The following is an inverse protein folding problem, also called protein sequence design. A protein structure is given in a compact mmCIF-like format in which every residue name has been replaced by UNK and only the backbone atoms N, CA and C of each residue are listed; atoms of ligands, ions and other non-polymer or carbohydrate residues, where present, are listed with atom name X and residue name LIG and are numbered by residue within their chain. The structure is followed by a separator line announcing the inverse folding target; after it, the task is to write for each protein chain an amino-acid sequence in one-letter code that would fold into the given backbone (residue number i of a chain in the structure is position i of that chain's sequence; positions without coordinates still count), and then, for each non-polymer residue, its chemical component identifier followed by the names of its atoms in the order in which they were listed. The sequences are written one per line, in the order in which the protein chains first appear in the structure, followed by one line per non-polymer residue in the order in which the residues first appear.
data_IF_357925868336
#
_entry.id   IF_357925868336
#
_cell.length_a   1.000
_cell.length_b   1.000
_cell.length_c   1.000
_cell.angle_alpha   90.00
_cell.angle_beta   90.00
_cell.angle_gamma   90.00
#
_symmetry.space_group_name_H-M   'P 1'
#
loop_
_entity.id
_entity.type
_entity.pdbx_description
1 polymer ?
#
# COMPACT_ATOMS: atom_id res chain seq x y z
N UNK A 1 1.96 -1.87 -8.88
CA UNK A 1 3.66 -1.92 -8.09
C UNK A 1 2.42 -1.12 -6.75
N UNK A 2 3.06 -1.74 -5.55
CA UNK A 2 2.97 -1.18 -4.27
C UNK A 2 4.07 -0.80 -3.65
N UNK A 3 4.10 0.65 -3.45
CA UNK A 3 5.34 1.14 -2.92
C UNK A 3 5.33 1.62 -1.30
N UNK A 4 6.77 1.36 -0.83
CA UNK A 4 6.81 1.30 0.70
C UNK A 4 6.52 2.84 1.24
N UNK A 5 6.10 2.25 2.23
CA UNK A 5 5.91 2.70 3.40
C UNK A 5 6.73 4.83 3.52
N UNK A 6 7.83 4.61 2.89
CA UNK A 6 8.85 5.79 2.80
C UNK A 6 8.34 7.01 1.68
N UNK A 7 7.25 6.00 0.73
CA UNK A 7 6.91 6.75 -0.61
C UNK A 7 5.58 6.86 -0.48
N UNK A 8 5.25 7.92 0.18
CA UNK A 8 4.02 8.44 1.04
C UNK A 8 3.36 9.24 -0.27
N UNK A 9 1.63 9.48 -0.01
CA UNK A 9 1.19 10.50 -0.77
C UNK A 9 0.25 11.43 0.24
N UNK A 10 -0.31 12.25 0.06
CA UNK A 10 -0.96 13.30 0.45
C UNK A 10 -2.28 14.18 -0.62
N UNK A 11 -3.21 14.01 -0.45
CA UNK A 11 -4.19 14.89 -1.17
C UNK A 11 -3.67 16.34 -1.56
N UNK A 12 -3.53 17.15 -2.62
CA UNK A 12 -2.97 18.45 -3.27
C UNK A 12 -0.85 18.31 -3.06
N UNK A 13 -0.68 17.07 -2.59
CA UNK A 13 1.18 17.60 -2.82
C UNK A 13 1.43 16.38 -4.29
N UNK A 14 1.76 17.79 -5.18
CA UNK A 14 2.10 16.97 -6.43
C UNK A 14 3.34 17.08 -6.45
N UNK A 15 4.47 16.95 -5.45
CA UNK A 15 5.41 16.81 -5.19
C UNK A 15 5.89 15.48 -4.31
N UNK A 16 5.11 14.87 -4.20
CA UNK A 16 5.15 13.54 -2.92
C UNK A 16 5.89 12.46 -3.16
N UNK A 17 6.86 12.14 -2.25
CA UNK A 17 7.94 10.87 -2.10
C UNK A 17 7.58 9.85 -3.47
N UNK A 18 6.07 9.55 -3.27
CA UNK A 18 5.34 8.80 -3.79
C UNK A 18 5.29 8.64 -5.45
N UNK A 19 4.94 10.04 -5.95
CA UNK A 19 5.36 10.81 -7.41
C UNK A 19 6.51 10.63 -7.83
N UNK A 20 7.70 10.97 -7.31
CA UNK A 20 8.86 11.09 -7.42
C UNK A 20 9.77 9.49 -7.65
N UNK A 21 9.33 8.78 -7.02
CA UNK A 21 9.35 7.02 -6.84
C UNK A 21 8.75 7.07 -8.00
N UNK A 22 7.20 6.91 -8.60
CA UNK A 22 6.98 6.15 -9.34
C UNK A 22 7.12 6.96 -10.48
N UNK A 23 7.73 8.37 -11.30
CA UNK A 23 8.39 8.73 -12.21
C UNK A 23 9.43 8.30 -12.43
N UNK A 24 10.61 8.09 -11.40
CA UNK A 24 11.99 7.55 -11.28
C UNK A 24 11.33 5.47 -12.05
N UNK A 25 10.66 5.15 -11.63
CA UNK A 25 10.24 3.47 -12.11
C UNK A 25 9.43 3.32 -13.44
N UNK A 26 8.91 4.80 -13.62
CA UNK A 26 8.14 4.92 -14.89
C UNK A 26 8.76 5.04 -15.88
N UNK A 27 10.14 6.05 -15.85
CA UNK A 27 11.58 6.05 -16.92
C UNK A 27 12.48 5.44 -17.03
N UNK A 28 12.70 4.76 -15.68
CA UNK A 28 13.70 3.27 -15.65
C UNK A 28 13.51 2.37 -15.59
N UNK A 29 14.30 1.14 -16.03
CA UNK A 29 14.11 -0.29 -16.05
C UNK A 29 15.64 -0.52 -15.67
N UNK A 30 16.44 -0.51 -14.43
CA UNK A 30 17.64 -0.72 -14.09
C UNK A 30 18.29 0.65 -14.73
N UNK A 31 19.40 0.07 -15.65
CA UNK A 31 20.10 1.41 -16.00
C UNK A 31 19.64 1.90 -17.29
N UNK A 32 18.56 1.15 -17.94
CA UNK A 32 18.00 1.73 -19.17
C UNK A 32 16.55 2.41 -19.14
N UNK A 33 16.34 3.33 -20.00
CA UNK A 33 14.95 3.74 -20.13
C UNK A 33 13.94 3.11 -20.66
N UNK A 34 12.90 2.84 -19.99
CA UNK A 34 11.71 1.82 -19.75
C UNK A 34 11.28 2.58 -21.05
N UNK A 35 10.52 1.09 -22.18
CA UNK A 35 9.52 1.52 -22.98
C UNK A 35 8.52 1.10 -22.26
N UNK A 36 7.31 1.63 -23.05
CA UNK A 36 5.98 1.33 -22.62
C UNK A 36 5.71 1.39 -20.73
N UNK A 37 5.72 2.83 -20.89
CA UNK A 37 5.66 3.96 -19.15
C UNK A 37 3.87 3.12 -18.83
N UNK A 38 3.14 3.85 -19.92
CA UNK A 38 1.83 3.74 -19.69
C UNK A 38 0.85 1.93 -19.41
N UNK A 39 1.98 0.90 -19.13
CA UNK A 39 1.97 -0.09 -18.41
C UNK A 39 1.88 -0.69 -17.23
N UNK A 40 2.65 0.89 -16.06
CA UNK A 40 2.69 0.27 -15.03
C UNK A 40 1.52 1.51 -14.04
N UNK A 41 1.05 1.21 -12.98
CA UNK A 41 0.08 1.39 -11.92
C UNK A 41 0.40 1.64 -10.84
N UNK A 42 0.75 2.37 -9.67
CA UNK A 42 1.05 2.39 -8.42
C UNK A 42 0.49 2.23 -7.34
N UNK A 43 0.08 1.66 -6.07
CA UNK A 43 -0.17 2.00 -5.07
C UNK A 43 0.52 2.12 -4.40
N UNK A 44 0.16 3.50 -3.15
CA UNK A 44 0.66 4.22 -2.35
C UNK A 44 0.36 4.52 -1.42
N UNK A 45 1.26 4.56 0.01
CA UNK A 45 0.35 4.63 0.92
C UNK A 45 0.14 6.24 1.62
N UNK A 46 -1.20 6.32 2.07
CA UNK A 46 -1.21 7.82 2.91
C UNK A 46 -0.35 8.36 4.16
N UNK A 47 0.18 9.51 4.01
CA UNK A 47 0.99 9.83 4.86
C UNK A 47 0.25 9.74 6.17
N UNK A 48 -1.00 10.49 6.09
CA UNK A 48 -1.47 10.76 7.56
C UNK A 48 -1.93 9.51 8.23
N UNK A 49 -2.10 8.20 7.59
CA UNK A 49 -2.03 6.94 8.24
C UNK A 49 -1.02 5.87 8.19
N UNK A 50 0.27 6.69 8.15
CA UNK A 50 1.71 5.53 8.43
C UNK A 50 1.66 5.70 10.15
N UNK A 51 1.27 6.71 10.77
CA UNK A 51 1.86 6.67 11.57
C UNK A 51 0.89 5.62 12.98
N UNK A 52 -0.79 5.47 12.51
CA UNK A 52 -1.53 4.45 13.16
C UNK A 52 -1.42 2.80 12.77
N UNK A 53 -0.76 2.85 11.22
CA UNK A 53 0.02 1.60 10.87
C UNK A 53 1.03 0.97 11.64
N UNK A 54 1.97 1.88 11.85
CA UNK A 54 3.33 1.65 12.26
C UNK A 54 2.65 1.50 13.41
N UNK A 55 1.74 2.04 14.33
CA UNK A 55 1.84 1.90 16.15
C UNK A 55 1.51 0.41 15.95
N UNK A 56 0.20 -0.08 14.96
CA UNK A 56 0.02 -1.31 15.70
C UNK A 56 0.95 -2.13 14.99
N UNK A 57 1.40 -2.15 13.82
CA UNK A 57 2.65 -3.33 13.29
C UNK A 57 3.72 -3.30 14.58
N UNK A 58 4.16 -2.69 15.06
CA UNK A 58 4.62 -2.73 16.30
C UNK A 58 4.44 -3.59 17.74
N UNK A 59 2.87 -2.99 17.81
CA UNK A 59 2.20 -4.11 18.60
C UNK A 59 2.09 -5.26 18.47
N UNK A 60 1.65 -5.48 17.04
CA UNK A 60 1.42 -6.93 16.84
C UNK A 60 2.63 -7.60 17.13
N UNK A 61 3.87 -7.17 16.47
CA UNK A 61 5.38 -7.51 17.21
C UNK A 61 6.07 -8.20 18.37
N UNK A 62 5.08 -7.00 19.01
CA UNK A 62 5.11 -7.29 20.59
C UNK A 62 4.58 -8.70 20.79
N UNK A 63 3.47 -8.54 20.90
CA UNK A 63 2.63 -9.95 21.21
C UNK A 63 3.12 -10.75 20.26
N UNK A 64 3.65 -10.98 19.05
CA UNK A 64 4.47 -11.83 18.30
C UNK A 64 5.48 -12.89 19.38
N UNK A 65 5.99 -11.33 19.76
CA UNK A 65 7.27 -11.85 20.69
C UNK A 65 6.68 -12.53 22.21
N UNK A 66 5.93 -12.36 22.74
CA UNK A 66 5.76 -12.50 24.13
C UNK A 66 4.99 -14.09 23.69
N UNK A 67 4.37 -14.41 22.15
CA UNK A 67 3.71 -15.89 22.25
C UNK A 67 5.02 -16.67 21.76
N UNK A 68 5.72 -16.02 20.87
CA UNK A 68 7.34 -17.09 20.63
C UNK A 68 7.79 -17.12 21.89
N UNK A 69 8.30 -16.41 22.88
CA UNK A 69 8.73 -16.47 23.78
C UNK A 69 8.31 -17.39 25.25
N UNK A 70 7.36 -18.12 24.93
CA UNK A 70 6.40 -18.55 26.14
C UNK A 70 6.74 -19.16 26.85
N UNK A 71 7.95 -20.05 26.64
CA UNK A 71 8.44 -20.81 27.46
C UNK A 71 9.34 -19.98 28.28
N UNK A 72 10.30 -19.26 27.99
CA UNK A 72 11.26 -18.75 28.47
C UNK A 72 10.32 -17.41 29.45
N UNK A 73 9.64 -17.28 29.04
CA UNK A 73 8.48 -16.21 29.94
C UNK A 73 8.01 -16.96 31.15
N UNK A 74 7.57 -18.26 31.23
CA UNK A 74 7.41 -18.97 32.40
C UNK A 74 5.45 -18.60 32.04
N UNK A 75 5.13 -18.32 30.94
CA UNK A 75 3.45 -18.18 30.99
C UNK A 75 2.74 -18.98 31.35
N UNK A 76 1.67 -19.15 32.31
CA UNK A 76 0.65 -19.99 32.17
C UNK A 76 -0.55 -20.14 31.68
N UNK A 77 -1.57 -21.20 31.56
CA UNK A 77 -2.49 -21.15 30.67
C UNK A 77 -3.38 -19.83 30.36
N UNK A 78 -4.02 -19.36 31.26
CA UNK A 78 -4.21 -18.12 30.97
C UNK A 78 -3.76 -17.26 30.65
N UNK A 79 -2.52 -16.49 31.10
CA UNK A 79 -1.53 -15.79 30.07
C UNK A 79 -1.42 -16.24 28.24
N UNK A 80 -1.24 -17.61 28.52
CA UNK A 80 -0.74 -17.66 26.82
C UNK A 80 -1.98 -17.49 26.25
N UNK A 81 -3.39 -17.85 26.62
CA UNK A 81 -4.61 -17.40 25.72
C UNK A 81 -4.47 -16.25 25.60
N UNK A 82 -4.26 -15.30 26.91
CA UNK A 82 -4.39 -13.47 26.71
C UNK A 82 -3.77 -13.41 25.47
N UNK A 83 -2.40 -13.77 25.45
CA UNK A 83 -1.48 -13.16 24.62
C UNK A 83 -1.45 -13.73 23.06
N UNK A 84 -2.35 -14.93 22.62
CA UNK A 84 -2.37 -15.18 21.59
C UNK A 84 -3.82 -14.90 21.18
N UNK A 85 -4.96 -14.31 21.79
CA UNK A 85 -5.77 -13.64 21.46
C UNK A 85 -5.80 -12.08 21.38
N UNK A 86 -4.41 -11.40 21.99
CA UNK A 86 -3.98 -10.04 21.71
C UNK A 86 -3.15 -9.90 20.81
N UNK A 87 -2.35 -11.26 20.21
CA UNK A 87 -2.01 -11.18 18.55
C UNK A 87 -2.74 -11.56 18.11
N UNK A 88 -3.82 -12.22 17.96
CA UNK A 88 -4.90 -12.34 16.84
C UNK A 88 -5.46 -11.00 16.74
N UNK A 89 -6.12 -10.25 18.14
CA UNK A 89 -6.97 -8.98 17.42
C UNK A 89 -5.93 -7.75 16.79
N UNK A 90 -4.24 -7.66 16.97
CA UNK A 90 -3.63 -6.88 16.81
C UNK A 90 -3.16 -7.25 14.94
N UNK A 91 -3.24 -8.27 14.63
CA UNK A 91 -2.97 -8.80 13.34
C UNK A 91 -4.53 -8.32 12.46
N UNK A 92 -5.36 -8.17 13.10
CA UNK A 92 -6.83 -8.06 12.43
C UNK A 92 -6.60 -6.41 12.43
N UNK A 93 -6.54 -5.53 13.05
CA UNK A 93 -6.15 -4.29 13.34
C UNK A 93 -5.19 -3.87 12.47
N UNK A 94 -3.89 -4.47 12.13
CA UNK A 94 -3.10 -4.39 11.15
C UNK A 94 -3.44 -4.35 9.82
N UNK A 95 -3.99 -5.50 9.77
CA UNK A 95 -4.49 -5.75 8.09
C UNK A 95 -5.74 -4.61 7.53
N UNK A 96 -6.53 -4.53 8.53
CA UNK A 96 -7.35 -3.31 8.40
C UNK A 96 -6.75 -1.92 8.46
N UNK A 97 -5.66 -1.86 8.75
CA UNK A 97 -4.94 -0.18 9.24
C UNK A 97 -4.12 -0.47 7.78
N UNK A 98 -3.38 -1.54 6.81
CA UNK A 98 -2.77 -1.65 5.86
C UNK A 98 -3.65 -1.51 4.12
N UNK A 99 -5.14 -1.65 4.64
CA UNK A 99 -6.33 -1.65 3.46
C UNK A 99 -6.67 0.02 3.17
N UNK A 100 -6.86 0.68 5.04
CA UNK A 100 -6.70 1.63 4.86
C UNK A 100 -5.48 2.70 4.34
N UNK A 101 -4.42 2.38 4.73
CA UNK A 101 -3.27 3.61 4.06
C UNK A 101 -3.08 3.12 2.95
N UNK A 102 -2.59 2.39 2.25
CA UNK A 102 -2.86 1.72 1.14
C UNK A 102 -3.81 2.53 -0.09
N UNK A 103 -4.04 3.62 0.32
CA UNK A 103 -5.48 4.30 -0.69
C UNK A 103 -5.21 5.14 -1.80
N UNK A 104 -4.03 5.30 -2.03
CA UNK A 104 -3.62 6.41 -3.40
C UNK A 104 -2.94 5.54 -4.99
N UNK A 105 -3.73 6.08 -6.01
CA UNK A 105 -3.25 4.81 -6.91
C UNK A 105 -2.70 6.26 -7.91
N UNK A 106 -1.92 6.06 -8.22
CA UNK A 106 -1.15 6.62 -8.92
C UNK A 106 -1.06 5.72 -10.64
N UNK A 107 -1.55 6.72 -11.55
CA UNK A 107 -1.23 6.16 -13.08
C UNK A 107 -0.74 7.07 -13.80
N UNK A 108 0.43 6.51 -14.60
CA UNK A 108 1.00 7.39 -16.00
C UNK A 108 -0.57 8.09 -16.66
N UNK A 109 -1.11 8.66 -16.84
CA UNK A 109 -1.73 9.00 -18.27
C UNK A 109 -1.43 9.98 -19.68
N UNK A 110 -1.29 9.96 -20.59
CA UNK A 110 -1.03 10.06 -21.64
C UNK A 110 -2.09 10.83 -22.67
N UNK A 111 -2.58 12.17 -23.38
CA UNK A 111 -3.06 12.35 -24.55
C UNK A 111 -2.37 12.96 -25.65
N UNK A 112 -2.33 11.68 -26.08
CA UNK A 112 -1.81 11.59 -27.76
C UNK A 112 -0.34 11.28 -27.64
N UNK A 113 0.39 12.72 -28.10
CA UNK A 113 1.64 12.77 -28.13
C UNK A 113 2.38 13.50 -27.14
N UNK A 114 1.41 13.76 -26.41
CA UNK A 114 1.98 14.95 -25.01
C UNK A 114 2.75 14.03 -24.00
N UNK A 115 3.67 14.54 -23.02
CA UNK A 115 4.43 13.98 -21.99
C UNK A 115 3.17 13.38 -21.36
N UNK A 116 4.22 12.49 -19.86
CA UNK A 116 3.08 11.53 -19.40
C UNK A 116 2.92 12.57 -18.30
N UNK A 117 1.68 12.25 -17.67
CA UNK A 117 1.15 13.07 -16.81
C UNK A 117 0.65 11.79 -15.31
N UNK A 118 1.10 11.87 -14.42
CA UNK A 118 0.70 10.96 -13.33
C UNK A 118 -0.44 12.32 -12.76
N UNK A 119 -1.86 11.12 -12.83
CA UNK A 119 -2.58 11.05 -11.83
C UNK A 119 -2.46 10.60 -10.79
N UNK A 120 -3.36 11.30 -9.61
CA UNK A 120 -3.04 10.36 -8.02
C UNK A 120 -4.80 10.46 -7.61
N UNK A 121 -5.11 9.38 -7.83
CA UNK A 121 -6.64 9.09 -7.72
C UNK A 121 -6.62 8.10 -5.96
N UNK A 122 -7.83 8.87 -5.16
CA UNK A 122 -8.18 8.24 -3.50
C UNK A 122 -8.87 6.91 -4.09
N UNK A 123 -8.60 5.98 -3.74
CA UNK A 123 -8.97 4.79 -3.73
C UNK A 123 -9.52 4.24 -2.40
N UNK A 124 -10.92 4.84 -1.38
CA UNK A 124 -10.56 4.53 -0.71
C UNK A 124 -11.90 3.48 -0.05
N UNK A 125 -12.67 3.05 1.25
CA UNK A 125 -13.63 2.68 1.68
C UNK A 125 -13.64 0.60 1.18
N UNK A 126 -14.16 -0.13 1.48
CA UNK A 126 -14.87 -1.33 1.23
C UNK A 126 -13.79 -2.22 1.90
N UNK A 127 -13.87 -3.40 2.03
CA UNK A 127 -12.70 -4.35 3.06
C UNK A 127 -11.97 -5.09 2.29
N UNK A 128 -11.70 -4.96 0.64
CA UNK A 128 -11.59 -5.48 -0.57
C UNK A 128 -9.47 -4.70 0.02
N UNK A 129 -8.67 -5.50 -0.40
CA UNK A 129 -7.32 -5.03 -0.70
C UNK A 129 -6.82 -4.10 -1.60
N UNK A 130 -6.13 -3.50 -1.45
CA UNK A 130 -5.72 -2.08 -2.03
C UNK A 130 -5.22 -2.60 -3.49
N UNK A 131 -4.96 -3.63 -4.25
CA UNK A 131 -4.74 -3.98 -5.49
C UNK A 131 -6.42 -4.34 -6.05
N UNK A 132 -7.12 -5.58 -5.23
CA UNK A 132 -8.45 -5.11 -5.84
C UNK A 132 -9.26 -3.75 -6.17
N UNK A 133 -8.61 -3.11 -5.46
CA UNK A 133 -9.31 -1.66 -5.23
C UNK A 133 -8.70 -0.85 -6.25
N UNK A 134 -7.62 -1.02 -6.31
CA UNK A 134 -7.10 -0.40 -7.71
C UNK A 134 -7.52 -1.30 -9.08
N UNK A 135 -7.42 -2.33 -9.37
CA UNK A 135 -8.00 -2.75 -10.44
C UNK A 135 -9.20 -3.00 -10.82
N UNK A 136 -10.41 -2.06 -9.63
CA UNK A 136 -11.54 -1.82 -9.85
C UNK A 136 -11.25 -0.51 -10.26
N UNK A 137 -10.88 0.21 -9.87
CA UNK A 137 -10.76 1.69 -10.30
C UNK A 137 -10.82 2.13 -11.80
N UNK A 138 -9.36 1.46 -12.04
CA UNK A 138 -8.66 1.46 -13.27
C UNK A 138 -9.51 1.07 -14.50
N UNK A 139 -10.08 -0.57 -14.13
CA UNK A 139 -11.50 -0.84 -15.14
C UNK A 139 -12.72 -0.52 -15.19
N UNK A 140 -13.26 0.96 -14.54
CA UNK A 140 -14.25 1.53 -14.30
C UNK A 140 -13.86 3.07 -14.98
N UNK A 141 -12.47 3.28 -14.88
CA UNK A 141 -12.22 4.31 -15.53
C UNK A 141 -11.52 4.37 -16.99
N UNK A 142 -11.41 2.89 -17.70
CA UNK A 142 -11.00 2.79 -18.72
C UNK A 142 -10.03 2.84 -19.17
N UNK A 143 -8.87 2.95 -17.81
CA UNK A 143 -7.55 3.34 -17.78
C UNK A 143 -6.73 1.74 -17.98
N UNK A 144 -7.20 0.44 -18.11
CA UNK A 144 -7.32 -0.76 -18.47
C UNK A 144 -7.72 -1.26 -19.84
N UNK A 145 -6.87 -1.15 -20.82
CA UNK A 145 -6.68 -2.13 -21.85
C UNK A 145 -6.67 -3.46 -21.69
N UNK A 146 -8.00 -4.37 -21.56
CA UNK A 146 -8.00 -5.79 -21.61
C UNK A 146 -7.96 -6.90 -22.59
N UNK A 147 -7.48 -6.24 -24.07
CA UNK A 147 -7.45 -6.84 -25.34
C UNK A 147 -7.01 -5.95 -26.26
N UNK A 148 -6.22 -5.30 -27.19
CA UNK A 148 -6.51 -4.91 -28.91
C UNK A 148 -7.45 -5.67 -29.33
N UNK A 149 -8.18 -4.76 -30.34
CA UNK A 149 -9.08 -5.36 -31.06
C UNK A 149 -8.52 -6.26 -32.19
#
# INVERSE_FOLDING_TARGET
MVLGPAYSHKAGQMDSKAIAAAEEILNNRGSSPRIYRNMLAFVAPYRDYLQSLEQETRRYLAWKSVVDDTEALNLDAYQRRQASESLKRSDETVDLRVKEAYCWLLMPTQDGTNPIEGEATRISGGTESHIVKAAKRMRTTEQLILKAP
#
